data_IF_642539333391
#
_entry.id   IF_642539333391
#
_cell.length_a   1.000
_cell.length_b   1.000
_cell.length_c   1.000
_cell.angle_alpha   90.00
_cell.angle_beta   90.00
_cell.angle_gamma   90.00
#
_symmetry.space_group_name_H-M   'P 1'
#
loop_
_entity.id
_entity.type
_entity.pdbx_description
1 polymer ?
#
# COMPACT_ATOMS: atom_id res chain seq x y z
N UNK A 1 -14.25 14.15 -1.46
CA UNK A 1 -13.69 14.90 -0.27
C UNK A 1 -12.57 14.90 -0.14
N UNK A 2 -12.28 15.98 1.04
CA UNK A 2 -11.52 16.61 0.81
C UNK A 2 -9.50 16.13 1.63
N UNK A 3 -10.05 14.88 1.26
CA UNK A 3 -9.14 13.84 2.24
C UNK A 3 -8.20 12.49 1.28
N UNK A 4 -8.59 13.16 -0.20
CA UNK A 4 -8.41 12.21 -0.86
C UNK A 4 -7.33 13.12 -2.24
N UNK A 5 -6.12 12.25 -2.47
CA UNK A 5 -5.41 12.06 -3.99
C UNK A 5 -4.99 11.06 -4.55
N UNK A 6 -4.74 11.19 -6.15
CA UNK A 6 -4.76 10.78 -7.11
C UNK A 6 -3.19 10.64 -7.29
N UNK A 7 -2.79 9.40 -7.61
CA UNK A 7 -1.30 9.47 -8.05
C UNK A 7 -1.18 8.24 -9.61
N UNK A 8 -0.35 7.82 -10.17
CA UNK A 8 -0.19 6.91 -10.62
C UNK A 8 0.83 5.48 -10.25
N UNK A 9 0.95 4.34 -9.96
CA UNK A 9 1.57 3.02 -9.17
C UNK A 9 2.62 2.88 -9.99
N UNK A 10 3.92 3.08 -9.72
CA UNK A 10 5.53 2.47 -10.94
C UNK A 10 5.64 1.21 -10.38
N UNK A 11 5.64 0.42 -10.93
CA UNK A 11 6.51 -1.04 -10.71
C UNK A 11 5.13 -2.59 -10.36
N UNK A 12 5.46 -3.31 -10.75
CA UNK A 12 4.84 -4.57 -10.92
C UNK A 12 4.40 -5.07 -9.45
N UNK A 13 4.78 -4.56 -7.80
CA UNK A 13 4.32 -5.55 -7.17
C UNK A 13 3.41 -5.99 -6.48
N UNK A 14 2.31 -5.22 -7.42
CA UNK A 14 1.12 -5.20 -6.86
C UNK A 14 0.20 -5.98 -8.10
N UNK A 15 0.35 -6.43 -8.89
CA UNK A 15 0.02 -6.57 -10.01
C UNK A 15 -0.63 -8.15 -9.65
N UNK A 16 -1.54 -8.59 -9.85
CA UNK A 16 -2.40 -8.14 -10.68
C UNK A 16 -3.64 -7.57 -10.21
N UNK A 17 -3.50 -7.14 -9.15
CA UNK A 17 -4.76 -6.36 -8.46
C UNK A 17 -4.59 -5.19 -8.80
N UNK A 18 -3.50 -4.39 -8.73
CA UNK A 18 -3.40 -2.95 -9.35
C UNK A 18 -2.34 -3.41 -10.49
N UNK A 19 -2.35 -3.33 -11.53
CA UNK A 19 -0.99 -2.87 -12.84
C UNK A 19 -0.57 -1.88 -12.33
N UNK A 20 1.09 -2.36 -13.21
CA UNK A 20 1.97 -1.40 -13.25
C UNK A 20 1.17 0.38 -14.16
N UNK A 21 1.50 1.27 -13.64
CA UNK A 21 1.40 2.21 -14.24
C UNK A 21 -0.40 2.72 -14.16
N UNK A 22 -0.77 1.96 -13.52
CA UNK A 22 -2.64 2.25 -12.69
C UNK A 22 -2.60 3.47 -12.32
N UNK A 23 -3.54 4.66 -12.87
CA UNK A 23 -3.88 5.42 -11.67
C UNK A 23 -4.39 4.97 -10.22
N UNK A 24 -4.07 5.62 -9.15
CA UNK A 24 -4.69 4.87 -7.85
C UNK A 24 -5.12 6.37 -6.88
N UNK A 25 -6.34 6.14 -5.99
CA UNK A 25 -7.01 6.80 -5.50
C UNK A 25 -6.97 6.34 -4.11
N UNK A 26 -6.33 7.33 -2.73
CA UNK A 26 -5.68 7.42 -1.57
C UNK A 26 -6.55 7.92 -0.95
N UNK A 27 -7.39 7.57 0.07
CA UNK A 27 -8.12 7.70 1.07
C UNK A 27 -6.65 8.64 2.54
N UNK A 28 -6.96 9.85 2.41
CA UNK A 28 -5.49 10.30 3.26
C UNK A 28 -6.08 10.55 4.67
N UNK A 29 -7.25 10.17 5.22
CA UNK A 29 -8.09 9.78 6.48
C UNK A 29 -8.41 8.81 7.24
N UNK A 30 -7.63 7.83 6.39
CA UNK A 30 -7.96 6.13 6.44
C UNK A 30 -6.72 5.77 6.45
N UNK A 31 -5.56 6.07 8.19
CA UNK A 31 -4.10 5.29 8.30
C UNK A 31 -3.79 4.96 9.49
N UNK A 32 -5.11 4.34 10.24
CA UNK A 32 -5.05 2.95 11.11
C UNK A 32 -5.08 1.94 9.89
N UNK A 33 -4.68 1.06 10.46
CA UNK A 33 -4.21 -0.03 9.24
C UNK A 33 -4.84 -1.21 9.53
N UNK A 34 -6.05 -1.40 8.66
CA UNK A 34 -6.58 -2.65 8.90
C UNK A 34 -6.37 -3.84 7.98
N UNK A 35 -6.51 -4.88 8.71
CA UNK A 35 -5.66 -5.92 8.03
C UNK A 35 -6.33 -6.42 6.94
N UNK A 36 -5.75 -6.70 5.67
CA UNK A 36 -5.97 -7.17 4.35
C UNK A 36 -5.62 -6.08 3.45
N UNK A 37 -6.05 -4.80 4.01
CA UNK A 37 -6.01 -3.71 3.09
C UNK A 37 -5.24 -3.02 2.24
N UNK A 38 -5.15 -1.99 1.30
CA UNK A 38 -4.08 -1.66 0.53
C UNK A 38 -3.73 -0.39 1.23
N UNK A 39 -2.49 0.09 1.91
CA UNK A 39 -2.23 1.35 2.16
C UNK A 39 -0.69 2.07 1.03
N UNK A 40 -1.36 2.85 1.02
CA UNK A 40 -0.22 4.00 0.54
C UNK A 40 0.38 4.27 1.75
N UNK A 41 1.89 4.40 2.11
CA UNK A 41 2.96 5.06 2.96
C UNK A 41 4.46 4.85 2.19
N UNK A 42 4.93 5.76 3.24
CA UNK A 42 6.38 5.98 3.26
C UNK A 42 7.17 5.56 4.42
N UNK A 43 8.26 4.95 4.14
CA UNK A 43 9.26 3.61 4.55
C UNK A 43 10.63 4.38 3.85
N UNK A 44 11.34 4.98 4.63
CA UNK A 44 12.81 5.29 4.33
C UNK A 44 13.39 6.22 2.74
N UNK A 45 12.21 7.58 2.95
CA UNK A 45 12.27 8.46 2.14
C UNK A 45 11.22 7.64 0.58
N UNK A 46 10.71 6.17 0.86
CA UNK A 46 10.30 5.99 -0.66
C UNK A 46 8.84 5.48 -0.56
N UNK A 47 8.05 6.37 -1.30
CA UNK A 47 6.64 5.90 -1.39
C UNK A 47 6.25 4.86 -1.99
N UNK A 48 5.59 3.83 -1.41
CA UNK A 48 5.36 2.58 -1.22
C UNK A 48 3.58 2.05 -1.38
N UNK A 49 3.37 1.03 -2.26
CA UNK A 49 2.12 0.79 -2.03
C UNK A 49 2.14 -0.58 -1.43
N UNK A 50 1.29 -1.70 -0.76
CA UNK A 50 1.21 -2.44 -0.64
C UNK A 50 -0.15 -3.20 0.76
N UNK A 51 -0.05 -4.36 0.81
CA UNK A 51 -1.24 -4.94 1.87
C UNK A 51 -0.66 -4.74 3.51
N UNK A 52 -0.82 -4.29 4.09
CA UNK A 52 -0.51 -4.01 5.51
C UNK A 52 -1.17 -5.00 6.43
N UNK A 53 -0.76 -5.36 7.69
CA UNK A 53 -1.23 -6.51 8.43
C UNK A 53 -0.89 -6.41 9.29
N UNK A 54 -1.27 -5.98 10.79
CA UNK A 54 -0.68 -5.83 12.01
C UNK A 54 -0.13 -7.11 12.69
N UNK A 55 1.20 -7.12 13.08
CA UNK A 55 1.32 -8.19 13.57
C UNK A 55 1.95 -7.68 15.03
N UNK A 56 1.82 -8.76 16.28
CA UNK A 56 2.45 -8.50 17.63
C UNK A 56 3.39 -8.26 17.70
N UNK A 57 3.83 -7.23 18.76
CA UNK A 57 5.23 -6.66 18.73
C UNK A 57 5.43 -5.57 18.49
N UNK A 58 4.74 -5.11 17.77
CA UNK A 58 4.67 -3.34 17.28
C UNK A 58 5.18 -3.23 15.84
N UNK A 59 4.93 -4.66 15.18
CA UNK A 59 5.66 -4.92 13.76
C UNK A 59 4.21 -5.12 12.58
N UNK A 60 4.46 -4.78 11.44
CA UNK A 60 3.48 -4.92 10.17
C UNK A 60 4.10 -5.67 9.24
N UNK A 61 3.58 -6.86 8.81
CA UNK A 61 3.71 -7.38 7.56
C UNK A 61 3.52 -6.47 6.36
N UNK A 62 4.46 -6.43 5.27
CA UNK A 62 4.09 -5.67 4.07
C UNK A 62 4.08 -7.32 2.85
N UNK A 63 2.82 -6.79 2.38
CA UNK A 63 2.72 -7.89 1.29
C UNK A 63 2.12 -7.66 -0.13
N UNK A 64 3.18 -7.90 -1.41
CA UNK A 64 2.51 -6.90 -2.67
C UNK A 64 1.36 -8.28 -3.29
N UNK A 65 0.67 -8.21 -3.83
CA UNK A 65 -0.34 -9.27 -4.58
C UNK A 65 0.92 -9.77 -5.31
N UNK A 66 1.58 -9.46 -5.96
CA UNK A 66 2.27 -10.29 -6.86
C UNK A 66 3.15 -10.95 -6.25
N UNK A 67 3.34 -11.82 -5.04
CA UNK A 67 4.24 -12.24 -3.96
C UNK A 67 5.70 -13.42 -4.49
N UNK A 68 4.69 -14.13 -5.42
CA UNK A 68 5.52 -14.94 -6.25
C UNK A 68 7.23 -14.09 -6.63
N UNK A 69 7.21 -13.16 -7.24
CA UNK A 69 8.11 -12.29 -7.32
C UNK A 69 8.75 -11.05 -5.90
N UNK A 70 7.68 -10.57 -5.08
CA UNK A 70 7.88 -9.96 -4.21
C UNK A 70 7.29 -10.54 -2.51
N UNK A 71 8.53 -11.70 -2.48
CA UNK A 71 8.17 -11.65 -0.79
C UNK A 71 7.54 -10.93 0.23
N UNK A 72 6.81 -11.42 1.03
CA UNK A 72 7.01 -10.64 2.41
C UNK A 72 7.79 -9.59 3.15
N UNK A 73 7.62 -8.84 3.77
CA UNK A 73 8.79 -8.29 4.22
C UNK A 73 7.52 -7.73 6.00
N UNK A 74 8.45 -7.85 6.90
CA UNK A 74 8.02 -7.31 8.28
C UNK A 74 8.91 -6.15 8.72
N UNK A 75 8.44 -5.86 9.05
CA UNK A 75 9.27 -4.15 9.50
C UNK A 75 8.59 -3.44 10.97
N UNK A 76 9.48 -2.90 11.92
CA UNK A 76 8.74 -2.41 12.68
C UNK A 76 7.79 -1.08 12.34
N UNK A 77 6.85 -1.01 13.33
CA UNK A 77 5.86 -0.46 12.95
C UNK A 77 5.60 1.32 12.66
N UNK A 78 6.28 1.43 13.75
CA UNK A 78 6.93 2.81 13.52
C UNK A 78 8.37 3.59 12.67
N UNK A 79 8.12 2.23 11.45
CA UNK A 79 9.56 2.61 10.56
C UNK A 79 8.98 2.77 9.43
N UNK A 80 7.17 3.36 9.45
CA UNK A 80 6.38 3.86 8.36
C UNK A 80 5.61 4.50 8.92
N UNK A 81 5.57 5.48 7.73
CA UNK A 81 4.17 6.77 7.71
C UNK A 81 3.47 6.02 7.25
N UNK A 82 2.06 5.93 7.77
CA UNK A 82 1.14 5.35 6.62
C UNK A 82 0.33 6.82 6.31
N UNK A 83 0.36 6.48 4.90
CA UNK A 83 -0.39 7.93 4.04
C UNK A 83 -1.62 7.95 4.47
N UNK A 84 -1.80 6.52 3.70
CA UNK A 84 -3.71 6.59 3.47
C UNK A 84 -4.25 5.14 2.88
N UNK A 85 -5.74 4.77 2.84
CA UNK A 85 -6.06 3.31 2.29
C UNK A 85 -6.39 3.30 0.82
N UNK A 86 -5.69 2.88 -0.04
CA UNK A 86 -5.97 2.88 -1.33
C UNK A 86 -7.34 2.14 -1.98
N UNK A 87 -8.12 3.06 -2.57
CA UNK A 87 -9.90 2.72 -2.58
C UNK A 87 -9.91 2.12 -3.91
N UNK A 88 -8.87 3.21 -4.66
CA UNK A 88 -9.89 2.56 -5.92
C UNK A 88 -8.27 2.82 -6.58
N UNK A 89 -8.60 2.19 -7.69
CA UNK A 89 -7.80 2.00 -8.82
C UNK A 89 -8.14 1.81 -9.99
N UNK A 90 -7.49 2.79 -11.35
CA UNK A 90 -7.94 2.17 -12.91
C UNK A 90 -7.66 0.98 -13.37
N UNK A 91 -8.42 0.61 -14.13
CA UNK A 91 -8.30 -1.04 -14.89
C UNK A 91 -8.60 -0.07 -16.33
N UNK A 92 -7.30 -1.08 -17.28
CA UNK A 92 -7.32 -0.60 -18.57
C UNK A 92 -7.92 -2.15 -18.98
N UNK A 93 -8.64 -1.69 -20.22
CA UNK A 93 -9.55 -2.78 -20.82
C UNK A 93 -8.74 -3.36 -22.02
#
# INVERSE_FOLDING_TARGET
>A
PDNVFCCTLTGDSMEEKIAEDAAIAVDTGETAIRDGKIYAFAQDGMFRVKYLIRQPGNSVLIRSHNSGFYPDETAPLDSLSVIGRVFWRSVLD
#
